data_IF_424074843928
#
_entry.id   IF_424074843928
#
_cell.length_a   1.000
_cell.length_b   1.000
_cell.length_c   1.000
_cell.angle_alpha   90.00
_cell.angle_beta   90.00
_cell.angle_gamma   90.00
#
_symmetry.space_group_name_H-M   'P 1'
#
loop_
_entity.id
_entity.type
_entity.pdbx_description
1 polymer ?
#
# COMPACT_ATOMS: atom_id res chain seq x y z
N UNK A 1 -6.06 -6.99 10.91
CA UNK A 1 -5.95 -5.63 11.74
C UNK A 1 -5.60 -4.57 10.25
N UNK A 2 -4.25 -4.35 9.67
CA UNK A 2 -4.42 -3.71 8.96
C UNK A 2 -5.38 -2.95 8.07
N UNK A 3 -6.37 -4.06 7.35
CA UNK A 3 -7.20 -4.49 6.25
C UNK A 3 -8.51 -3.50 7.32
N UNK A 4 -8.43 -3.84 8.27
CA UNK A 4 -9.85 -3.03 9.47
C UNK A 4 -9.07 -2.05 9.70
N UNK A 5 -7.75 -0.95 9.61
CA UNK A 5 -7.77 0.13 9.88
C UNK A 5 -7.84 1.07 8.15
N UNK A 6 -7.79 0.18 7.19
CA UNK A 6 -8.15 0.57 5.53
C UNK A 6 -9.57 0.69 5.64
N UNK A 7 -10.28 -0.29 6.07
CA UNK A 7 -11.64 -0.07 6.36
C UNK A 7 -12.63 1.02 7.37
N UNK A 8 -11.37 2.04 7.91
CA UNK A 8 -12.21 2.63 9.04
C UNK A 8 -11.56 4.23 8.79
N UNK A 9 -10.36 4.35 7.89
CA UNK A 9 -9.97 5.34 7.70
C UNK A 9 -10.49 5.85 6.04
N UNK A 10 -11.30 6.54 5.20
CA UNK A 10 -11.04 7.03 4.43
C UNK A 10 -9.72 7.52 3.56
N UNK A 11 -8.67 6.16 3.47
CA UNK A 11 -7.37 6.30 2.91
C UNK A 11 -7.26 6.72 1.79
N UNK A 12 -8.38 6.96 0.50
CA UNK A 12 -8.64 7.34 -0.90
C UNK A 12 -8.32 9.30 -0.65
N UNK A 13 -8.22 9.63 0.54
CA UNK A 13 -8.54 11.14 1.20
C UNK A 13 -6.89 11.88 1.37
N UNK A 14 -5.99 10.79 0.99
CA UNK A 14 -4.50 11.48 2.08
C UNK A 14 -3.43 11.23 0.29
N UNK A 15 -2.95 12.33 -0.08
CA UNK A 15 -1.64 12.39 -0.73
C UNK A 15 -0.57 11.57 -0.50
N UNK A 16 0.26 11.42 -1.12
CA UNK A 16 0.99 9.68 -1.19
C UNK A 16 2.85 10.50 0.12
N UNK A 17 2.95 11.54 0.40
CA UNK A 17 3.41 12.11 1.24
C UNK A 17 2.92 12.16 2.64
N UNK A 18 1.72 12.41 2.80
CA UNK A 18 1.01 11.96 4.09
C UNK A 18 1.11 10.62 4.17
N UNK A 19 1.14 9.71 3.73
CA UNK A 19 1.23 8.13 3.97
C UNK A 19 2.82 8.03 4.05
N UNK A 20 3.38 8.36 3.64
CA UNK A 20 4.89 8.41 3.70
C UNK A 20 4.94 8.85 5.44
N UNK A 21 4.94 9.92 5.35
CA UNK A 21 4.72 10.61 6.63
C UNK A 21 4.19 9.71 7.70
N UNK A 22 2.71 8.77 7.97
CA UNK A 22 2.27 7.76 8.80
C UNK A 22 2.90 6.32 8.33
N UNK A 23 3.56 5.97 7.42
CA UNK A 23 4.48 4.40 7.50
C UNK A 23 5.18 4.22 7.29
N UNK A 24 6.24 5.76 7.10
CA UNK A 24 7.83 5.79 6.80
C UNK A 24 8.01 5.62 5.18
N UNK A 25 9.06 5.34 4.92
CA UNK A 25 9.65 4.78 3.92
C UNK A 25 8.66 4.07 3.27
N UNK A 26 8.86 3.34 2.17
CA UNK A 26 8.46 2.40 1.46
C UNK A 26 9.32 0.79 1.54
N UNK A 27 8.55 -0.39 1.95
CA UNK A 27 9.41 -1.52 1.83
C UNK A 27 9.53 -1.99 0.62
N UNK A 28 8.21 -2.28 -0.49
CA UNK A 28 8.36 -2.94 -1.60
C UNK A 28 8.26 -1.40 -2.73
N UNK A 29 7.44 -2.31 -3.68
CA UNK A 29 7.90 -1.70 -5.59
C UNK A 29 6.59 -2.28 -5.80
N UNK A 30 5.87 -1.01 -6.42
CA UNK A 30 4.28 -2.01 -7.36
C UNK A 30 4.27 -1.13 -8.59
N UNK A 31 4.71 -1.25 -9.55
CA UNK A 31 4.95 -1.11 -11.08
C UNK A 31 5.13 0.83 -11.32
N UNK A 32 5.11 1.09 -10.25
CA UNK A 32 5.70 2.91 -10.15
C UNK A 32 6.24 3.12 -8.75
N UNK A 33 7.38 3.89 -8.44
CA UNK A 33 7.44 4.43 -7.76
C UNK A 33 6.77 5.90 -7.21
N UNK A 34 5.82 5.97 -7.87
CA UNK A 34 4.63 6.75 -7.02
C UNK A 34 3.49 5.99 -6.19
N UNK A 35 3.72 4.56 -6.23
CA UNK A 35 2.90 3.74 -5.31
C UNK A 35 3.61 3.44 -4.01
N UNK A 36 3.39 4.33 -2.67
CA UNK A 36 3.97 3.75 -1.81
C UNK A 36 3.74 2.40 -1.61
N UNK A 37 4.23 1.17 -1.27
CA UNK A 37 4.08 -0.22 -1.11
C UNK A 37 5.03 -0.53 -0.22
N UNK A 38 4.50 -2.20 1.01
CA UNK A 38 4.94 -1.95 2.09
C UNK A 38 4.53 -3.37 2.02
N UNK A 39 5.28 -4.46 2.90
CA UNK A 39 5.51 -5.62 3.30
C UNK A 39 4.67 -5.36 4.06
N UNK A 40 3.44 -6.29 4.01
CA UNK A 40 2.63 -6.52 5.32
C UNK A 40 2.12 -8.24 6.38
N UNK A 41 2.06 -8.49 6.56
CA UNK A 41 1.71 -9.39 7.25
C UNK A 41 2.75 -11.12 7.29
N UNK A 42 2.26 -12.45 7.26
CA UNK A 42 3.03 -13.24 7.42
C UNK A 42 3.98 -13.62 6.21
N UNK A 43 4.98 -14.09 6.62
CA UNK A 43 6.06 -14.78 5.62
C UNK A 43 6.01 -16.04 5.03
N UNK A 44 5.07 -16.74 5.09
CA UNK A 44 4.50 -18.00 4.76
C UNK A 44 3.93 -17.23 3.30
N UNK A 45 2.99 -16.68 2.81
CA UNK A 45 2.78 -15.85 1.92
C UNK A 45 3.95 -15.16 0.59
N UNK A 46 3.54 -15.78 -0.37
CA UNK A 46 5.19 -15.48 -1.25
C UNK A 46 4.15 -15.03 -2.65
N UNK A 47 5.26 -14.13 -3.01
CA UNK A 47 4.54 -13.05 -4.31
C UNK A 47 6.23 -12.93 -5.17
N UNK A 48 5.88 -12.41 -6.21
CA UNK A 48 6.33 -12.19 -7.19
C UNK A 48 7.53 -10.90 -6.86
N UNK A 49 6.29 -10.15 -5.53
CA UNK A 49 7.71 -9.10 -5.06
C UNK A 49 8.20 -9.46 -3.75
N UNK A 50 7.95 -10.60 -3.52
CA UNK A 50 8.70 -11.35 -2.08
C UNK A 50 7.83 -11.59 -1.09
N UNK A 51 8.47 -11.74 0.39
CA UNK A 51 7.50 -13.05 1.11
C UNK A 51 6.54 -11.78 2.05
N UNK A 52 5.10 -12.16 2.58
CA UNK A 52 4.12 -11.25 3.04
C UNK A 52 3.51 -11.06 1.56
N UNK A 53 2.50 -10.26 2.19
CA UNK A 53 1.11 -8.99 0.84
C UNK A 53 1.64 -7.96 0.78
N UNK A 54 1.85 -7.55 -0.32
CA UNK A 54 1.81 -5.89 -0.27
C UNK A 54 0.99 -4.93 -0.06
N UNK A 55 1.08 -4.49 0.26
CA UNK A 55 -0.20 -3.05 0.63
C UNK A 55 0.34 -1.82 -0.06
N UNK A 56 -0.24 -1.76 -1.19
CA UNK A 56 -0.17 -0.92 -2.10
C UNK A 56 -1.13 0.35 -2.08
N UNK A 57 -0.71 1.69 -2.16
CA UNK A 57 -1.75 2.62 -2.31
C UNK A 57 -1.55 3.21 -3.41
N UNK A 58 -2.47 3.15 -4.49
CA UNK A 58 -2.26 3.07 -6.18
C UNK A 58 -2.96 4.92 -5.75
N UNK A 59 -1.41 5.76 -6.32
CA UNK A 59 -1.48 7.43 -6.49
C UNK A 59 -2.41 7.71 -8.36
N UNK A 60 -2.89 8.37 -7.76
CA UNK A 60 -3.07 9.43 -9.01
C UNK A 60 -1.69 9.50 -9.54
N UNK A 61 -1.05 9.60 -11.00
CA UNK A 61 0.30 10.31 -11.22
C UNK A 61 0.54 11.67 -11.54
N UNK A 62 -0.71 12.23 -11.57
CA UNK A 62 -0.42 14.10 -11.78
C UNK A 62 -0.29 14.56 -10.80
N UNK A 63 -1.36 14.25 -9.37
CA UNK A 63 -1.14 15.02 -8.66
C UNK A 63 -0.40 13.74 -7.14
N UNK A 64 -0.67 12.82 -7.31
CA UNK A 64 -0.08 11.94 -6.41
C UNK A 64 -1.10 11.74 -4.73
N UNK A 65 -2.28 11.98 -5.23
CA UNK A 65 -3.15 11.83 -4.20
C UNK A 65 -3.92 10.02 -4.49
N UNK A 66 -4.08 9.68 -3.26
CA UNK A 66 -4.27 8.02 -3.06
C UNK A 66 -5.71 7.45 -4.13
N UNK A 67 -6.09 6.98 -4.78
CA UNK A 67 -6.90 6.78 -5.70
C UNK A 67 -7.56 5.78 -5.20
N UNK A 68 -6.91 4.65 -4.49
CA UNK A 68 -7.31 3.36 -3.98
C UNK A 68 -6.07 2.74 -3.35
N UNK A 69 -6.69 1.72 -2.51
CA UNK A 69 -5.88 0.59 -1.83
C UNK A 69 -5.91 -0.92 -2.09
N UNK A 70 -4.84 -1.49 -2.21
CA UNK A 70 -4.95 -2.93 -2.55
C UNK A 70 -3.96 -3.68 -1.86
N UNK A 71 -4.01 -5.17 -1.87
CA UNK A 71 -3.11 -6.18 -1.20
C UNK A 71 -2.73 -6.77 -2.33
N UNK A 72 -1.45 -7.39 -2.29
CA UNK A 72 -1.15 -8.50 -3.24
C UNK A 72 -0.37 -9.17 -2.59
N UNK A 73 -0.63 -10.46 -3.21
CA UNK A 73 -2.09 -11.32 -3.70
C UNK A 73 -3.24 -10.53 -2.84
N UNK A 74 -4.31 -10.43 -3.74
CA UNK A 74 -5.36 -10.20 -3.34
C UNK A 74 -6.00 -11.08 -2.08
N UNK A 75 -6.42 -10.59 -0.99
CA UNK A 75 -6.95 -10.98 0.64
C UNK A 75 -8.22 -10.78 0.23
N UNK A 76 -9.29 -12.08 0.42
CA UNK A 76 -11.20 -12.05 0.55
C UNK A 76 -11.28 -11.68 2.08
#
# INVERSE_FOLDING_TARGET
MTASLLKKHDVTSYHRKEIVALLGEPTGYYDYDTNPAYFVGPTTVESMYGKGYLLVFLTDKSNGDVDSVMFFPEVE
#
